data_IF_000209856491
#
_entry.id   IF_000209856491
#
_cell.length_a   1.000
_cell.length_b   1.000
_cell.length_c   1.000
_cell.angle_alpha   90.00
_cell.angle_beta   90.00
_cell.angle_gamma   90.00
#
_symmetry.space_group_name_H-M   'P 1'
#
loop_
_entity.id
_entity.type
_entity.pdbx_description
1 polymer ?
#
# COMPACT_ATOMS: atom_id res chain seq x y z
N UNK A 1 26.42 1.97 -26.03
CA UNK A 1 25.38 1.18 -25.38
C UNK A 1 25.60 0.94 -24.02
N UNK A 2 24.25 1.19 -23.73
CA UNK A 2 24.39 0.55 -21.77
C UNK A 2 23.28 -0.75 -21.79
N UNK A 3 23.54 -1.35 -21.15
CA UNK A 3 22.40 -1.99 -20.61
C UNK A 3 21.70 -1.80 -19.86
N UNK A 4 20.37 -2.18 -19.55
CA UNK A 4 18.78 -1.62 -18.57
C UNK A 4 18.11 -3.09 -18.45
N UNK A 5 18.26 -3.29 -17.22
CA UNK A 5 17.80 -4.28 -16.35
C UNK A 5 16.68 -4.14 -15.52
N UNK A 6 15.44 -4.58 -15.78
CA UNK A 6 14.21 -4.36 -14.64
C UNK A 6 14.18 -5.54 -13.73
N UNK A 7 14.36 -5.49 -12.34
CA UNK A 7 14.61 -6.44 -11.74
C UNK A 7 14.01 -6.00 -10.64
N UNK A 8 12.62 -6.60 -10.78
CA UNK A 8 11.73 -6.28 -9.55
C UNK A 8 12.17 -7.39 -7.72
N UNK A 9 11.48 -6.69 -7.10
CA UNK A 9 11.99 -7.07 -5.75
C UNK A 9 11.59 -9.04 -5.77
N UNK A 10 12.58 -9.53 -5.48
CA UNK A 10 12.70 -11.01 -4.66
C UNK A 10 11.56 -11.64 -4.03
N UNK A 11 11.81 -10.29 -2.79
CA UNK A 11 10.57 -10.66 -1.60
C UNK A 11 10.46 -9.45 -0.72
N UNK A 12 9.25 -9.01 -0.15
CA UNK A 12 8.58 -8.01 0.64
C UNK A 12 8.62 -8.57 2.09
N UNK A 13 8.99 -8.63 2.76
CA UNK A 13 8.67 -8.46 4.12
C UNK A 13 7.93 -7.68 4.73
N UNK A 14 6.51 -8.21 5.30
CA UNK A 14 5.83 -7.14 6.04
C UNK A 14 5.65 -7.47 7.51
N UNK A 15 6.06 -6.45 7.66
CA UNK A 15 6.48 -6.49 9.17
C UNK A 15 5.14 -5.88 10.51
N UNK A 16 4.92 -4.89 9.72
CA UNK A 16 3.18 -4.44 10.50
C UNK A 16 2.22 -4.62 9.23
N UNK A 17 1.03 -5.05 10.01
CA UNK A 17 0.03 -5.00 9.04
C UNK A 17 -1.56 -4.85 9.65
N UNK A 18 -2.31 -3.49 9.12
CA UNK A 18 -3.25 -3.35 9.84
C UNK A 18 -4.52 -3.14 9.12
N UNK A 19 -5.82 -4.24 9.17
CA UNK A 19 -6.76 -4.22 8.42
C UNK A 19 -7.70 -2.51 8.58
N UNK A 20 -8.23 -2.68 7.94
CA UNK A 20 -9.56 -1.47 7.99
C UNK A 20 -10.71 -1.83 7.40
N UNK A 21 -11.87 -1.78 8.42
CA UNK A 21 -12.99 -2.58 7.73
C UNK A 21 -13.54 -2.11 6.06
N UNK A 22 -13.44 -0.60 5.77
CA UNK A 22 -13.64 -0.36 5.19
C UNK A 22 -12.72 0.96 4.70
N UNK A 23 -12.37 0.89 3.24
CA UNK A 23 -11.64 2.31 2.13
C UNK A 23 -12.01 3.53 2.85
N UNK A 24 -12.77 4.30 3.39
CA UNK A 24 -13.49 5.40 3.74
C UNK A 24 -12.69 5.23 5.39
N UNK A 25 -12.73 4.42 5.84
CA UNK A 25 -12.12 4.31 7.24
C UNK A 25 -10.47 4.52 7.01
N UNK A 26 -9.99 3.99 6.38
CA UNK A 26 -8.41 4.52 6.20
C UNK A 26 -8.03 5.44 4.74
N UNK A 27 -8.54 5.80 4.73
CA UNK A 27 -8.95 7.26 3.95
C UNK A 27 -9.28 8.18 4.75
N UNK A 28 -9.76 8.05 6.37
CA UNK A 28 -9.91 9.09 6.93
C UNK A 28 -8.61 9.44 8.15
N UNK A 29 -8.12 8.45 8.27
CA UNK A 29 -7.13 8.07 8.74
C UNK A 29 -5.87 8.96 7.99
N UNK A 30 -5.48 8.87 6.86
CA UNK A 30 -4.54 9.43 6.02
C UNK A 30 -4.87 10.75 5.71
N UNK A 31 -6.28 10.98 5.50
CA UNK A 31 -6.84 12.68 5.46
C UNK A 31 -6.48 13.55 6.88
N UNK A 32 -6.47 12.60 8.26
CA UNK A 32 -6.20 12.96 9.23
C UNK A 32 -4.60 13.54 9.49
N UNK A 33 -4.15 12.70 9.23
CA UNK A 33 -2.33 12.61 8.74
C UNK A 33 -2.06 13.94 7.92
N UNK A 34 -2.83 14.11 6.51
CA UNK A 34 -2.24 14.66 5.86
C UNK A 34 -2.66 16.41 6.26
N UNK A 35 -3.85 16.67 7.35
CA UNK A 35 -3.76 17.89 7.55
C UNK A 35 -3.42 18.07 8.86
N UNK A 36 -2.51 17.27 9.53
CA UNK A 36 -1.72 17.47 10.35
C UNK A 36 -0.22 17.85 10.20
N UNK A 37 0.25 16.94 9.26
CA UNK A 37 1.32 16.99 9.10
C UNK A 37 1.44 17.74 7.64
N UNK A 38 0.48 18.59 7.17
CA UNK A 38 0.32 19.11 5.89
C UNK A 38 1.38 18.56 4.54
N UNK A 39 1.93 17.16 4.70
CA UNK A 39 2.11 16.78 3.69
C UNK A 39 1.12 15.91 2.95
N UNK A 40 1.29 16.09 1.24
CA UNK A 40 -0.01 15.09 0.23
C UNK A 40 0.88 13.29 1.37
N UNK A 41 -0.38 12.72 0.67
CA UNK A 41 -0.25 11.09 1.19
C UNK A 41 -1.08 10.68 0.36
N UNK A 42 -1.07 9.64 -0.70
CA UNK A 42 -1.19 8.71 -1.93
C UNK A 42 -1.68 7.42 -1.11
N UNK A 43 -3.23 6.77 -1.61
CA UNK A 43 -3.01 5.69 -1.04
C UNK A 43 -2.40 4.70 -2.44
N UNK A 44 -2.13 3.45 -2.20
CA UNK A 44 -2.52 2.63 -3.74
C UNK A 44 -3.19 1.55 -3.68
N UNK A 45 -3.61 1.45 -5.07
CA UNK A 45 -5.22 0.12 -5.06
C UNK A 45 -4.48 -0.88 -6.39
N UNK A 46 -4.41 -2.13 -6.13
CA UNK A 46 -4.15 -3.01 -6.81
C UNK A 46 -5.15 -4.34 -6.47
N UNK A 47 -5.61 -5.08 -7.54
CA UNK A 47 -6.25 -6.28 -6.96
C UNK A 47 -7.24 -6.55 -5.99
N UNK A 48 -8.36 -5.01 -6.02
CA UNK A 48 -9.53 -4.80 -5.20
C UNK A 48 -8.94 -5.02 -3.90
N UNK A 49 -7.81 -4.12 -3.52
CA UNK A 49 -7.78 -3.53 -2.35
C UNK A 49 -6.98 -2.22 -2.57
N UNK A 50 -6.93 -1.56 -1.21
CA UNK A 50 -6.50 0.07 -1.21
C UNK A 50 -6.03 -0.04 -0.31
N UNK A 51 -4.29 0.48 0.04
CA UNK A 51 -3.83 0.38 0.97
C UNK A 51 -2.43 1.64 0.79
N UNK A 52 -1.77 1.36 1.89
CA UNK A 52 -1.28 2.44 2.45
C UNK A 52 0.47 1.72 3.14
N UNK A 53 1.90 2.16 2.37
CA UNK A 53 2.59 0.82 2.45
C UNK A 53 4.00 1.99 2.77
N UNK A 54 4.20 1.83 4.28
CA UNK A 54 5.45 2.52 4.62
C UNK A 54 6.72 0.98 4.52
N UNK A 55 7.34 1.38 3.09
CA UNK A 55 8.29 0.90 2.83
C UNK A 55 10.15 1.29 3.77
N UNK A 56 10.61 0.63 4.10
CA UNK A 56 12.27 0.86 4.33
C UNK A 56 13.21 1.57 3.43
N UNK A 57 13.74 2.75 3.35
CA UNK A 57 14.78 3.11 2.88
C UNK A 57 15.92 2.09 2.28
N UNK A 58 16.54 2.06 1.09
CA UNK A 58 17.33 1.15 1.08
C UNK A 58 18.41 1.07 2.04
N UNK A 59 18.75 2.67 2.46
CA UNK A 59 20.42 3.36 3.39
C UNK A 59 20.07 2.38 4.48
N UNK A 60 18.88 2.10 5.21
CA UNK A 60 18.57 1.60 6.22
C UNK A 60 19.09 0.09 6.09
N UNK A 61 18.85 -0.44 5.39
CA UNK A 61 19.10 -2.45 5.00
C UNK A 61 19.67 -2.46 3.53
N UNK A 62 20.95 -1.84 3.14
CA UNK A 62 21.92 -2.00 1.65
C UNK A 62 21.91 -3.40 1.79
N UNK A 63 22.44 -4.22 2.28
CA UNK A 63 22.28 -5.99 2.43
C UNK A 63 21.36 -6.50 1.79
N UNK A 64 20.36 -6.25 2.48
CA UNK A 64 18.99 -7.03 1.79
C UNK A 64 18.49 -6.36 0.69
N UNK A 65 18.37 -5.34 0.17
CA UNK A 65 18.02 -4.45 -0.92
C UNK A 65 18.58 -4.62 -2.27
N UNK A 66 20.31 -4.72 -1.75
CA UNK A 66 20.90 -5.65 -3.00
C UNK A 66 20.88 -6.96 -3.10
N UNK A 67 20.08 -8.15 -1.95
CA UNK A 67 19.75 -8.69 -2.45
C UNK A 67 18.45 -9.38 -3.08
N UNK A 68 17.48 -8.20 -2.97
CA UNK A 68 16.65 -7.86 -3.53
C UNK A 68 15.08 -8.04 -2.80
N UNK A 69 15.34 -7.78 -1.87
CA UNK A 69 14.79 -8.16 -0.31
C UNK A 69 13.97 -6.82 -0.03
N UNK A 70 12.81 -6.28 0.24
CA UNK A 70 12.59 -5.09 0.27
C UNK A 70 11.56 -5.29 1.44
N UNK A 71 11.70 -4.30 3.00
CA UNK A 71 10.93 -4.35 3.87
C UNK A 71 9.81 -3.42 3.90
N UNK A 72 8.24 -3.91 4.10
CA UNK A 72 7.18 -2.77 4.42
C UNK A 72 6.94 -2.84 6.23
N UNK A 73 7.83 -1.55 6.49
CA UNK A 73 7.45 -1.44 7.92
C UNK A 73 6.08 -1.54 8.35
N UNK A 74 4.86 -0.59 7.68
CA UNK A 74 3.91 -1.11 8.13
C UNK A 74 3.21 -0.88 6.71
N UNK A 75 1.75 -1.46 6.78
CA UNK A 75 0.74 -1.65 5.71
C UNK A 75 -0.22 -1.22 6.89
N UNK A 76 -1.20 -0.17 5.97
CA UNK A 76 -2.55 -0.26 6.72
C UNK A 76 -3.48 -0.45 5.23
N UNK A 77 -4.52 -1.20 5.40
CA UNK A 77 -4.90 -1.68 3.95
C UNK A 77 -6.86 -1.68 4.35
N UNK A 78 -7.52 -1.78 3.41
CA UNK A 78 -9.43 -2.57 3.08
C UNK A 78 -9.86 -2.95 2.09
N UNK A 79 -10.53 -3.35 2.33
CA UNK A 79 -10.87 -3.87 0.34
C UNK A 79 -11.81 -2.36 -0.33
N UNK A 80 -11.21 -2.45 -1.49
CA UNK A 80 -11.99 -1.56 -2.46
C UNK A 80 -11.88 -2.43 -3.98
N UNK A 81 -13.25 -2.86 -4.26
CA UNK A 81 -13.37 -4.19 -4.70
C UNK A 81 -13.38 -3.43 -6.54
N UNK A 82 -13.27 -1.86 -6.84
CA UNK A 82 -13.32 -1.47 -7.82
C UNK A 82 -12.44 -0.24 -7.64
N UNK A 83 -11.64 0.13 -8.67
CA UNK A 83 -10.74 1.54 -8.69
C UNK A 83 -11.29 2.33 -8.73
N UNK A 84 -11.09 3.49 -8.14
CA UNK A 84 -11.45 4.94 -7.93
C UNK A 84 -10.02 5.77 -7.61
N UNK A 85 -10.24 6.56 -8.29
CA UNK A 85 -8.60 7.55 -8.68
C UNK A 85 -8.84 8.31 -7.22
N UNK A 86 -9.95 8.08 -6.28
CA UNK A 86 -10.46 9.16 -4.93
C UNK A 86 -10.89 8.43 -3.99
N UNK A 87 -10.54 8.76 -2.62
CA UNK A 87 -11.92 8.63 -1.22
C UNK A 87 -11.95 9.63 -0.88
N UNK A 88 -13.21 9.86 -0.72
CA UNK A 88 -13.63 11.22 -0.20
C UNK A 88 -14.12 11.10 1.26
N UNK A 89 -13.71 11.60 1.88
CA UNK A 89 -13.69 12.37 3.69
C UNK A 89 -14.12 13.51 3.98
N UNK A 90 -15.23 13.92 3.73
CA UNK A 90 -15.87 15.62 4.02
C UNK A 90 -15.16 15.96 2.53
N UNK A 91 -14.42 16.85 3.16
CA UNK A 91 -14.33 17.83 2.11
C UNK A 91 -13.06 17.94 1.13
N UNK A 92 -11.97 16.51 1.72
CA UNK A 92 -10.75 16.00 0.90
C UNK A 92 -10.99 14.97 0.25
N UNK A 93 -10.00 15.07 -0.92
CA UNK A 93 -9.83 13.46 -1.27
C UNK A 93 -8.50 13.07 -1.36
N UNK A 94 -8.78 12.22 -0.46
CA UNK A 94 -7.53 11.09 -0.56
C UNK A 94 -7.37 10.64 -1.73
N UNK A 95 -6.02 10.63 -2.28
CA UNK A 95 -6.19 10.39 -4.11
C UNK A 95 -5.36 8.62 -3.81
N UNK A 96 -5.92 7.93 -5.13
CA UNK A 96 -5.92 6.88 -5.38
C UNK A 96 -4.67 6.49 -5.79
N UNK A 97 -4.13 5.95 -6.60
CA UNK A 97 -3.37 5.28 -7.26
C UNK A 97 -3.39 3.76 -8.13
N UNK A 98 -3.52 3.72 -8.78
CA UNK A 98 -3.71 2.23 -9.35
C UNK A 98 -2.09 2.04 -9.66
N UNK A 99 -1.51 1.04 -8.77
CA UNK A 99 -0.15 0.15 -8.99
C UNK A 99 -0.27 -1.03 -9.57
N UNK A 100 -1.22 -1.46 -10.57
CA UNK A 100 -1.69 -2.77 -10.42
C UNK A 100 -0.50 -3.13 -11.59
N UNK A 101 0.27 -2.11 -12.66
CA UNK A 101 1.54 -2.84 -13.69
C UNK A 101 2.75 -2.71 -12.47
N UNK A 102 3.01 -2.32 -11.81
CA UNK A 102 3.95 -2.87 -10.71
C UNK A 102 3.71 -4.02 -10.43
N UNK A 103 4.54 -5.14 -10.79
CA UNK A 103 4.83 -6.25 -10.56
C UNK A 103 4.31 -7.14 -8.65
N UNK A 104 5.63 -6.05 -7.96
CA UNK A 104 5.68 -6.66 -6.39
C UNK A 104 5.05 -5.98 -6.21
N UNK A 105 4.36 -4.73 -6.01
CA UNK A 105 3.18 -3.93 -5.53
C UNK A 105 2.11 -4.60 -5.81
N UNK A 106 1.95 -5.31 -7.05
CA UNK A 106 0.49 -6.00 -7.21
C UNK A 106 0.55 -7.64 -6.55
N UNK A 107 1.84 -7.99 -6.10
CA UNK A 107 1.28 -9.59 -6.06
C UNK A 107 1.61 -9.27 -4.43
N UNK A 108 1.76 -8.01 -3.99
CA UNK A 108 1.64 -7.77 -2.27
C UNK A 108 0.69 -7.59 -1.94
N UNK A 109 -0.42 -6.59 -2.92
CA UNK A 109 -1.91 -6.51 -3.06
C UNK A 109 -3.02 -7.76 -3.03
N UNK A 110 -2.04 -9.08 -4.11
CA UNK A 110 -2.88 -9.80 -4.07
C UNK A 110 -2.60 -11.01 -2.79
N UNK A 111 -1.54 -10.87 -2.04
CA UNK A 111 -1.14 -11.22 -0.85
C UNK A 111 -2.21 -10.93 -0.03
N UNK A 112 -2.38 -9.47 0.46
CA UNK A 112 -3.19 -9.00 1.46
C UNK A 112 -4.82 -9.48 0.96
N UNK A 113 -5.45 -9.42 0.03
CA UNK A 113 -6.21 -9.52 -0.25
C UNK A 113 -6.84 -10.84 0.10
N UNK A 114 -6.02 -11.96 -0.54
CA UNK A 114 -6.05 -13.46 0.10
C UNK A 114 -6.12 -14.06 1.70
N UNK A 115 -5.53 -13.51 2.54
CA UNK A 115 -5.34 -13.56 3.61
C UNK A 115 -5.51 -13.04 4.54
N UNK A 116 -5.63 -11.83 4.50
CA UNK A 116 -5.92 -10.63 5.38
C UNK A 116 -7.23 -9.67 5.28
N UNK A 117 -7.95 -9.64 4.74
CA UNK A 117 -9.42 -8.71 4.73
C UNK A 117 -10.14 -9.13 5.89
N UNK A 118 -10.47 -8.29 6.51
CA UNK A 118 -11.39 -8.36 8.10
C UNK A 118 -12.29 -8.97 7.26
N UNK A 119 -12.85 -10.22 7.66
CA UNK A 119 -14.34 -10.53 7.12
C UNK A 119 -15.04 -9.66 8.07
N UNK A 120 -16.31 -9.18 6.56
CA UNK A 120 -16.72 -8.86 7.66
C UNK A 120 -18.23 -9.42 8.56
N UNK A 121 -18.11 -10.87 8.30
CA UNK A 121 -18.83 -11.59 9.16
C UNK A 121 -18.57 -12.12 10.31
N UNK A 122 -17.06 -11.34 10.91
CA UNK A 122 -16.24 -11.99 12.08
C UNK A 122 -16.64 -10.46 13.11
N UNK A 123 -17.20 -9.44 13.17
CA UNK A 123 -17.25 -8.81 13.93
C UNK A 123 -18.78 -8.06 14.61
#
# INVERSE_FOLDING_TARGET
MVTIIHSPPQEIVVTGLTSFTSQTNLASMVAFVMNVSGQPLALYWAEGVVFLADFVEPEALPEEYVKGRIYASNISHAPMAKYNNFVRVGNIEVPVIDVTSNVGIRDLARWIRENHQSDPEKS
#
